data_IF_955859166064
#
_entry.id   IF_955859166064
#
_cell.length_a   1.000
_cell.length_b   1.000
_cell.length_c   1.000
_cell.angle_alpha   90.00
_cell.angle_beta   90.00
_cell.angle_gamma   90.00
#
_symmetry.space_group_name_H-M   'P 1'
#
loop_
_entity.id
_entity.type
_entity.pdbx_description
1 polymer ?
#
# COMPACT_ATOMS: atom_id res chain seq x y z
N UNK A 1 18.78 -55.15 80.38
CA UNK A 1 19.09 -55.30 79.35
C UNK A 1 19.63 -54.51 77.68
N UNK A 2 20.76 -54.50 77.57
CA UNK A 2 21.63 -53.34 76.66
C UNK A 2 20.93 -53.69 75.22
N UNK A 3 20.85 -52.62 74.64
CA UNK A 3 20.53 -52.48 73.13
C UNK A 3 21.42 -52.38 72.13
N UNK A 4 22.21 -53.32 71.56
CA UNK A 4 23.42 -52.99 70.23
C UNK A 4 22.65 -52.01 68.65
N UNK A 5 23.21 -50.98 68.98
CA UNK A 5 22.76 -50.43 67.89
C UNK A 5 23.56 -51.58 66.37
N UNK A 6 22.95 -51.79 65.27
CA UNK A 6 23.71 -52.10 63.72
C UNK A 6 23.97 -50.78 63.15
N UNK A 7 25.00 -50.89 63.06
CA UNK A 7 26.00 -50.28 61.87
C UNK A 7 25.12 -49.82 60.77
N UNK A 8 25.04 -49.09 59.39
CA UNK A 8 24.33 -48.64 58.51
C UNK A 8 25.91 -48.27 57.40
N UNK A 9 26.09 -49.18 56.76
CA UNK A 9 26.90 -48.87 55.73
C UNK A 9 26.48 -48.17 54.19
N UNK A 10 26.65 -46.62 53.66
CA UNK A 10 26.06 -46.36 52.90
C UNK A 10 26.54 -47.22 51.61
N UNK A 11 25.80 -47.44 50.39
CA UNK A 11 26.04 -47.87 49.14
C UNK A 11 27.04 -46.66 48.01
N UNK A 12 27.72 -47.29 47.28
CA UNK A 12 28.88 -46.72 46.49
C UNK A 12 28.08 -46.66 44.73
N UNK A 13 28.33 -44.86 44.85
CA UNK A 13 27.84 -44.22 43.59
C UNK A 13 28.54 -44.52 42.48
N UNK A 14 27.86 -45.03 41.40
CA UNK A 14 28.33 -45.42 40.70
C UNK A 14 28.28 -43.66 39.34
N UNK A 15 29.60 -43.43 39.15
CA UNK A 15 30.05 -41.83 38.05
C UNK A 15 29.34 -42.71 36.26
N UNK A 16 29.17 -41.89 35.88
CA UNK A 16 28.45 -42.12 34.57
C UNK A 16 30.04 -41.59 33.55
N UNK A 17 30.51 -42.40 32.78
CA UNK A 17 31.61 -42.46 31.24
C UNK A 17 30.96 -41.15 30.42
N UNK A 18 31.90 -39.77 31.13
CA UNK A 18 31.50 -38.99 30.03
C UNK A 18 31.83 -39.17 28.57
N UNK A 19 31.05 -39.00 27.40
CA UNK A 19 31.81 -39.08 25.95
C UNK A 19 32.18 -37.93 25.73
N UNK A 20 33.23 -37.69 24.99
CA UNK A 20 34.48 -36.65 24.18
C UNK A 20 34.02 -36.24 23.56
N UNK A 21 34.06 -34.93 22.80
CA UNK A 21 33.53 -34.46 21.81
C UNK A 21 34.23 -34.57 20.77
N UNK A 22 33.90 -35.10 19.48
CA UNK A 22 34.74 -34.90 18.63
C UNK A 22 35.01 -33.91 17.79
N UNK A 23 36.38 -33.32 17.75
CA UNK A 23 36.42 -31.91 16.97
C UNK A 23 36.13 -31.70 15.70
N UNK A 24 35.40 -30.55 15.61
CA UNK A 24 34.47 -30.61 14.96
C UNK A 24 35.30 -29.75 13.83
N UNK A 25 36.16 -29.92 12.51
CA UNK A 25 36.87 -29.27 11.99
C UNK A 25 37.17 -27.66 11.68
N UNK A 26 37.53 -27.09 11.94
CA UNK A 26 38.03 -25.13 11.80
C UNK A 26 37.40 -24.97 10.90
N UNK A 27 37.58 -25.40 10.15
CA UNK A 27 37.59 -25.29 8.43
C UNK A 27 36.19 -24.98 8.07
N UNK A 28 35.43 -25.95 8.87
CA UNK A 28 33.79 -25.60 8.71
C UNK A 28 33.15 -24.74 9.44
N UNK A 29 34.11 -23.76 10.27
CA UNK A 29 33.66 -22.49 11.46
C UNK A 29 33.91 -21.20 10.45
N UNK A 30 34.50 -21.51 9.58
CA UNK A 30 35.34 -20.40 9.07
C UNK A 30 33.75 -20.11 7.40
N UNK A 31 33.23 -21.34 6.69
CA UNK A 31 32.88 -21.42 5.48
C UNK A 31 31.34 -20.55 5.98
N UNK A 32 30.73 -21.09 7.57
CA UNK A 32 29.27 -20.92 7.67
C UNK A 32 28.68 -19.43 8.18
N UNK A 33 29.71 -18.46 8.79
CA UNK A 33 29.41 -16.87 7.97
C UNK A 33 29.62 -16.49 6.95
N UNK A 34 30.39 -17.09 5.61
CA UNK A 34 30.76 -16.79 4.33
C UNK A 34 29.45 -17.12 3.58
N UNK A 35 29.15 -18.49 3.88
CA UNK A 35 27.38 -18.59 2.92
C UNK A 35 25.92 -18.10 3.94
N UNK A 36 25.89 -17.29 5.22
CA UNK A 36 25.08 -16.47 5.40
C UNK A 36 24.91 -15.40 5.36
N UNK A 37 25.94 -14.36 4.42
CA UNK A 37 26.18 -13.51 4.00
C UNK A 37 25.78 -13.03 2.02
N UNK A 38 25.38 -14.27 1.55
CA UNK A 38 25.10 -14.34 0.20
C UNK A 38 23.40 -14.11 0.42
N UNK A 39 22.79 -14.53 0.98
CA UNK A 39 21.10 -14.67 1.12
C UNK A 39 20.80 -13.42 1.53
N UNK A 40 21.31 -11.95 1.06
CA UNK A 40 20.69 -10.55 1.56
C UNK A 40 20.33 -9.80 0.62
N UNK A 41 19.96 -10.61 -0.44
CA UNK A 41 20.03 -9.37 -1.73
C UNK A 41 18.19 -10.04 -2.28
N UNK A 42 17.62 -10.49 -1.76
CA UNK A 42 16.43 -10.65 -2.24
C UNK A 42 14.94 -9.77 -1.51
N UNK A 43 15.25 -8.64 -1.29
CA UNK A 43 14.46 -7.74 -0.97
C UNK A 43 13.39 -7.50 -2.44
N UNK A 44 11.97 -7.59 -2.08
CA UNK A 44 11.34 -7.55 -3.09
C UNK A 44 11.03 -5.89 -3.72
N UNK A 45 11.67 -5.93 -5.20
CA UNK A 45 11.59 -4.57 -5.34
C UNK A 45 10.48 -3.57 -5.27
N UNK A 46 9.68 -3.16 -4.38
CA UNK A 46 8.47 -1.96 -4.16
C UNK A 46 8.37 -1.53 -6.25
N UNK A 47 7.52 -2.25 -6.55
CA UNK A 47 7.09 -2.15 -8.29
C UNK A 47 5.99 -0.95 -8.13
N UNK A 48 6.46 0.39 -8.55
CA UNK A 48 5.54 1.69 -8.53
C UNK A 48 5.14 1.75 -10.50
N UNK A 49 3.90 2.43 -10.46
CA UNK A 49 3.48 2.51 -11.80
C UNK A 49 2.77 3.57 -11.87
N UNK A 50 3.11 4.63 -12.23
CA UNK A 50 2.89 6.30 -12.68
C UNK A 50 2.03 6.01 -14.22
N UNK A 51 0.99 6.79 -13.52
CA UNK A 51 -0.25 7.02 -14.17
C UNK A 51 -0.61 8.72 -14.43
N UNK A 52 -0.84 9.51 -15.68
CA UNK A 52 -0.91 10.86 -15.85
C UNK A 52 0.08 11.96 -16.18
N UNK A 53 0.21 12.94 -15.53
CA UNK A 53 1.43 13.88 -16.32
C UNK A 53 2.28 14.28 -15.02
N UNK A 54 3.23 14.08 -14.40
CA UNK A 54 3.89 14.45 -13.52
C UNK A 54 4.00 16.26 -13.32
N UNK A 55 3.87 16.55 -12.07
CA UNK A 55 4.28 18.08 -11.96
C UNK A 55 5.90 18.14 -11.85
N UNK A 56 6.29 19.00 -12.65
CA UNK A 56 8.33 18.74 -12.96
C UNK A 56 8.39 20.29 -12.46
N UNK A 57 9.16 20.21 -11.29
CA UNK A 57 10.38 21.20 -11.66
C UNK A 57 10.79 22.11 -9.85
N UNK A 58 9.02 21.49 -8.92
CA UNK A 58 9.01 21.80 -7.78
C UNK A 58 8.84 20.69 -6.53
N UNK A 59 9.14 20.88 -5.45
CA UNK A 59 9.35 20.25 -4.46
C UNK A 59 7.66 20.28 -4.21
N UNK A 60 6.59 19.83 -3.93
CA UNK A 60 5.27 19.88 -3.56
C UNK A 60 5.54 19.78 -1.92
N UNK A 61 4.05 20.22 -1.50
CA UNK A 61 4.19 19.81 -0.35
C UNK A 61 3.58 18.81 -0.05
N UNK A 62 3.86 17.89 0.91
CA UNK A 62 3.34 16.48 1.51
C UNK A 62 1.84 17.18 2.24
N UNK A 63 0.67 16.41 2.28
CA UNK A 63 -0.59 17.37 2.97
C UNK A 63 -0.99 16.00 3.30
N UNK A 64 -1.38 15.47 4.53
CA UNK A 64 -2.10 14.46 4.84
C UNK A 64 -3.61 14.20 4.15
N UNK A 65 -4.17 13.04 3.46
CA UNK A 65 -5.15 13.08 3.14
C UNK A 65 -6.53 13.61 3.64
N UNK A 66 -6.24 12.99 5.18
CA UNK A 66 -7.48 13.30 5.84
C UNK A 66 -7.59 14.33 6.39
N UNK A 67 -6.58 15.83 6.15
CA UNK A 67 -6.89 17.34 6.70
C UNK A 67 -7.20 17.68 5.37
N UNK A 68 -6.84 17.50 3.96
CA UNK A 68 -7.60 17.61 2.59
C UNK A 68 -8.87 17.24 2.82
N UNK A 69 -9.40 16.03 3.18
CA UNK A 69 -11.10 15.77 3.51
C UNK A 69 -11.45 16.73 4.15
N UNK A 70 -10.56 17.27 5.53
CA UNK A 70 -11.46 18.02 6.57
C UNK A 70 -11.70 19.25 5.57
N UNK A 71 -11.29 19.89 5.38
CA UNK A 71 -10.79 21.28 4.99
C UNK A 71 -10.26 21.57 3.70
N UNK A 72 -11.26 20.98 2.85
CA UNK A 72 -10.78 21.19 1.31
C UNK A 72 -10.86 22.47 0.69
N UNK A 73 -11.32 23.42 1.14
CA UNK A 73 -11.12 25.38 0.78
C UNK A 73 -10.04 25.27 1.21
N UNK A 74 -9.11 25.15 1.94
CA UNK A 74 -7.82 25.53 2.53
C UNK A 74 -6.72 25.02 1.76
N UNK A 75 -7.06 23.92 0.47
CA UNK A 75 -6.25 23.69 -0.13
C UNK A 75 -6.49 23.63 -1.15
N UNK A 76 -7.67 24.58 -1.86
CA UNK A 76 -7.82 24.47 -3.19
C UNK A 76 -7.43 25.70 -3.83
N UNK A 77 -6.97 25.16 -5.34
CA UNK A 77 -5.66 25.54 -6.00
C UNK A 77 -4.46 25.54 -5.42
N UNK A 78 -3.85 24.62 -4.50
CA UNK A 78 -2.47 24.36 -4.11
C UNK A 78 -2.29 23.55 -4.94
N UNK A 79 -0.73 23.06 -5.87
CA UNK A 79 -0.32 21.86 -6.06
C UNK A 79 0.13 21.06 -5.13
N UNK A 80 -0.10 20.26 -4.47
CA UNK A 80 0.13 18.95 -3.28
C UNK A 80 0.45 18.24 -3.42
N UNK A 81 1.21 17.16 -2.76
CA UNK A 81 1.04 15.48 -3.16
C UNK A 81 0.17 15.24 -1.84
N UNK A 82 -0.66 14.28 -1.95
CA UNK A 82 -1.29 12.92 -0.81
C UNK A 82 -1.08 11.95 -1.05
N UNK A 83 -0.86 11.20 -0.14
CA UNK A 83 -0.82 9.34 -0.10
C UNK A 83 -2.25 9.58 0.34
N UNK A 84 -2.41 7.80 -0.10
CA UNK A 84 -3.80 6.82 0.60
C UNK A 84 -3.45 5.90 -0.40
N UNK A 85 -5.09 4.91 -0.03
CA UNK A 85 -5.48 3.89 -1.18
C UNK A 85 -6.03 4.39 -1.79
N UNK A 86 -5.98 3.51 -3.33
CA UNK A 86 -7.35 3.86 -4.37
C UNK A 86 -8.35 2.58 -4.14
N UNK A 87 -9.20 3.68 -4.23
CA UNK A 87 -10.73 2.82 -3.35
C UNK A 87 -12.29 2.76 -4.39
N UNK A 88 -11.61 2.89 -5.58
CA UNK A 88 -12.26 3.05 -6.73
C UNK A 88 -11.59 3.39 -8.34
N UNK A 89 -12.24 2.88 -9.24
CA UNK A 89 -11.48 2.81 -10.51
C UNK A 89 -12.63 3.84 -11.88
N UNK A 90 -12.49 4.35 -12.45
CA UNK A 90 -12.97 3.85 -14.27
C UNK A 90 -12.82 2.68 -14.56
N UNK A 91 -14.02 1.98 -14.24
CA UNK A 91 -13.75 0.25 -14.89
C UNK A 91 -14.08 0.13 -16.89
N UNK A 92 -14.28 1.18 -17.49
CA UNK A 92 -14.47 1.48 -18.58
C UNK A 92 -13.43 2.19 -19.37
N UNK A 93 -12.79 3.15 -19.14
CA UNK A 93 -11.42 4.00 -19.82
C UNK A 93 -10.19 4.07 -18.94
N UNK A 94 -10.24 3.97 -17.40
CA UNK A 94 -9.01 4.25 -16.60
C UNK A 94 -8.58 5.37 -16.63
N UNK A 95 -10.25 6.05 -16.95
CA UNK A 95 -9.75 7.98 -16.92
C UNK A 95 -9.81 8.36 -15.75
N UNK A 96 -10.08 8.36 -14.13
CA UNK A 96 -10.23 8.48 -13.40
C UNK A 96 -9.91 7.58 -12.44
N UNK A 97 -9.50 7.32 -10.48
CA UNK A 97 -9.61 6.98 -9.69
C UNK A 97 -10.39 7.88 -8.73
N UNK A 98 -10.36 6.89 -7.49
CA UNK A 98 -10.72 7.66 -6.21
C UNK A 98 -9.52 7.07 -5.30
N UNK A 99 -9.44 8.08 -4.14
CA UNK A 99 -8.64 7.23 -2.68
C UNK A 99 -9.07 7.62 -1.46
N UNK A 100 -9.05 7.24 -0.65
CA UNK A 100 -9.19 7.62 0.62
C UNK A 100 -8.11 7.76 1.37
N UNK A 101 -7.97 7.90 2.68
CA UNK A 101 -7.17 7.62 3.98
C UNK A 101 -6.89 6.19 4.05
N UNK A 102 -5.71 5.59 4.30
CA UNK A 102 -5.43 4.12 4.19
C UNK A 102 -6.21 3.50 5.51
N UNK A 103 -6.53 2.31 5.24
CA UNK A 103 -7.80 1.67 6.40
C UNK A 103 -8.73 2.75 7.29
N UNK A 104 -9.20 3.50 6.47
CA UNK A 104 -10.63 4.40 7.05
C UNK A 104 -12.02 3.87 6.58
N UNK A 105 -11.95 2.96 5.51
CA UNK A 105 -12.57 2.18 5.08
C UNK A 105 -13.84 2.97 4.10
N UNK A 106 -13.48 4.03 4.29
CA UNK A 106 -14.25 4.76 3.21
C UNK A 106 -14.10 4.55 2.37
N UNK A 107 -15.35 5.24 1.32
CA UNK A 107 -15.66 4.50 -0.11
C UNK A 107 -15.59 6.64 -0.91
N UNK A 108 -15.70 7.33 -0.22
CA UNK A 108 -15.81 8.64 -0.88
C UNK A 108 -14.48 8.98 -0.15
N UNK A 109 -14.16 9.90 -1.30
CA UNK A 109 -12.82 10.86 -1.02
C UNK A 109 -12.28 11.60 -2.30
N UNK A 110 -10.94 11.40 -2.14
CA UNK A 110 -10.33 12.51 -3.26
C UNK A 110 -10.60 12.05 -4.99
N UNK A 111 -11.34 12.45 -5.84
CA UNK A 111 -11.40 12.20 -7.01
C UNK A 111 -10.40 12.82 -7.71
N UNK A 112 -9.66 11.84 -8.82
CA UNK A 112 -8.05 12.15 -9.32
C UNK A 112 -8.69 11.79 -11.16
N UNK A 113 -8.59 12.57 -11.48
CA UNK A 113 -8.97 12.69 -13.29
C UNK A 113 -7.93 13.07 -13.88
N UNK A 114 -7.48 12.42 -14.38
CA UNK A 114 -6.00 12.39 -15.67
C UNK A 114 -6.44 13.18 -16.79
N UNK A 115 -5.64 13.86 -17.31
CA UNK A 115 -6.36 14.57 -19.00
C UNK A 115 -5.85 13.69 -20.02
N UNK A 116 -6.59 13.51 -20.83
CA UNK A 116 -6.64 12.45 -21.94
C UNK A 116 -6.30 13.32 -22.87
N UNK A 117 -5.64 12.68 -24.10
CA UNK A 117 -4.46 11.90 -24.17
C UNK A 117 -3.42 11.76 -23.54
N UNK A 118 -3.19 10.68 -22.54
CA UNK A 118 -1.71 10.82 -22.75
C UNK A 118 -1.39 9.79 -23.95
N UNK A 119 -0.05 10.63 -24.62
CA UNK A 119 0.48 9.52 -26.01
C UNK A 119 0.79 8.20 -25.25
N UNK A 120 -0.30 7.15 -25.92
CA UNK A 120 -0.12 5.24 -25.46
C UNK A 120 -0.67 5.50 -23.99
N UNK A 121 -2.09 5.26 -24.20
CA UNK A 121 -2.82 4.31 -23.53
C UNK A 121 -2.89 3.71 -22.27
N UNK A 122 -1.31 4.77 -21.60
CA UNK A 122 -1.61 3.69 -19.81
C UNK A 122 -2.67 4.53 -19.27
N UNK A 123 -4.04 3.57 -19.27
CA UNK A 123 -4.99 3.29 -18.10
C UNK A 123 -4.79 2.89 -17.05
N UNK A 124 -5.29 3.22 -15.50
CA UNK A 124 -5.61 3.14 -14.81
C UNK A 124 -5.68 1.41 -14.64
N UNK A 125 -5.53 0.63 -13.87
CA UNK A 125 -6.02 -0.60 -14.45
C UNK A 125 -6.66 -1.12 -13.04
N UNK A 126 -7.70 -1.95 -13.13
CA UNK A 126 -8.77 -2.47 -12.23
C UNK A 126 -7.55 -3.06 -10.82
N UNK A 127 -6.62 -3.71 -10.80
CA UNK A 127 -5.80 -3.78 -9.99
C UNK A 127 -5.34 -3.36 -9.23
N UNK A 128 -5.46 -2.01 -9.62
CA UNK A 128 -5.01 -0.65 -8.44
C UNK A 128 -5.86 -0.72 -7.81
N UNK A 129 -6.87 -0.91 -7.35
CA UNK A 129 -7.99 -1.01 -6.28
C UNK A 129 -7.31 -1.88 -5.29
N UNK A 130 -7.15 -1.25 -3.92
CA UNK A 130 -6.68 -1.72 -2.81
C UNK A 130 -5.39 -1.16 -3.06
N UNK A 131 -4.81 -0.92 -3.72
CA UNK A 131 -3.29 -0.49 -3.80
C UNK A 131 -3.12 0.92 -2.88
N UNK A 132 -1.49 0.98 -2.68
CA UNK A 132 -1.19 2.61 -1.98
C UNK A 132 -0.94 2.91 -3.28
N UNK A 133 -1.38 4.34 -3.40
CA UNK A 133 -0.94 5.44 -3.93
C UNK A 133 -0.89 6.75 -3.83
N UNK A 134 0.16 7.19 -4.13
CA UNK A 134 0.73 8.77 -4.23
C UNK A 134 0.24 9.63 -5.25
N UNK A 135 -0.68 10.55 -4.83
CA UNK A 135 -1.33 11.27 -6.38
C UNK A 135 -0.77 12.97 -5.99
N UNK A 136 -0.28 13.46 -7.16
CA UNK A 136 0.06 14.59 -7.28
C UNK A 136 -0.36 15.62 -8.13
N UNK A 137 -0.98 16.69 -8.17
CA UNK A 137 -1.63 17.37 -8.54
C UNK A 137 -1.99 19.03 -7.97
N UNK A 138 -3.15 19.78 -8.81
CA UNK A 138 -3.85 20.71 -8.13
C UNK A 138 -5.32 20.48 -7.69
N UNK A 139 -5.15 20.69 -6.43
CA UNK A 139 -6.37 20.53 -6.05
C UNK A 139 -7.30 21.57 -6.20
N UNK A 140 -8.77 20.89 -6.90
CA UNK A 140 -10.00 21.77 -6.71
C UNK A 140 -11.26 21.08 -6.05
N UNK A 141 -12.24 22.18 -5.73
CA UNK A 141 -12.98 21.99 -5.00
C UNK A 141 -14.14 22.70 -6.10
N UNK A 142 -15.13 21.71 -6.55
CA UNK A 142 -15.96 22.50 -7.45
C UNK A 142 -17.54 21.27 -7.51
N UNK A 143 -18.53 21.77 -7.86
CA UNK A 143 -20.16 21.17 -7.30
C UNK A 143 -19.97 20.25 -8.72
N UNK A 144 -20.41 19.10 -8.86
CA UNK A 144 -20.53 18.28 -9.75
C UNK A 144 -22.35 17.79 -10.14
N UNK A 145 -22.65 17.59 -11.07
CA UNK A 145 -24.60 17.80 -11.78
C UNK A 145 -24.40 16.61 -10.97
N UNK A 146 -25.58 15.96 -11.02
CA UNK A 146 -26.36 14.87 -10.50
C UNK A 146 -26.05 13.97 -12.22
N UNK A 147 -26.04 14.39 -13.34
CA UNK A 147 -25.76 13.80 -14.56
C UNK A 147 -24.58 12.91 -14.39
N UNK A 148 -23.45 13.71 -13.97
CA UNK A 148 -22.29 13.71 -14.16
C UNK A 148 -21.83 12.50 -13.03
N UNK A 149 -22.44 12.77 -12.03
CA UNK A 149 -21.95 11.71 -10.87
C UNK A 149 -23.03 10.57 -11.01
N UNK A 150 -23.90 9.66 -11.91
CA UNK A 150 -24.63 8.68 -12.60
C UNK A 150 -23.45 8.40 -13.73
N UNK A 151 -23.20 9.14 -14.20
CA UNK A 151 -21.74 8.94 -15.83
C UNK A 151 -20.64 8.43 -14.80
N UNK A 152 -20.21 8.65 -13.95
CA UNK A 152 -19.11 8.62 -12.97
C UNK A 152 -19.58 6.78 -12.27
N UNK A 153 -20.47 7.18 -11.50
CA UNK A 153 -21.06 5.36 -11.23
C UNK A 153 -21.08 4.79 -11.99
N UNK A 154 -21.90 4.72 -13.13
CA UNK A 154 -21.91 3.91 -14.30
C UNK A 154 -20.59 3.36 -14.86
N UNK A 155 -19.56 4.27 -14.86
CA UNK A 155 -18.33 3.90 -15.31
C UNK A 155 -17.15 3.61 -13.77
N UNK A 156 -17.62 3.36 -12.47
CA UNK A 156 -17.36 2.22 -11.91
C UNK A 156 -17.95 0.92 -11.77
N UNK A 157 -18.57 0.94 -12.47
CA UNK A 157 -19.66 -0.49 -12.73
C UNK A 157 -20.57 -0.96 -11.80
N UNK A 158 -21.44 0.40 -11.16
CA UNK A 158 -22.27 0.09 -10.33
C UNK A 158 -23.66 -0.46 -10.81
N UNK A 159 -24.63 -0.58 -10.14
CA UNK A 159 -25.77 -1.02 -10.62
C UNK A 159 -26.49 -0.13 -10.86
N UNK A 160 -27.81 -0.70 -11.97
CA UNK A 160 -28.94 0.42 -12.13
C UNK A 160 -29.79 1.19 -10.88
N UNK A 161 -29.65 0.24 -9.92
CA UNK A 161 -30.33 0.39 -8.41
C UNK A 161 -29.66 1.25 -8.12
N UNK A 162 -28.72 1.53 -7.50
CA UNK A 162 -27.53 2.20 -6.99
C UNK A 162 -27.52 3.81 -7.91
N UNK A 163 -27.48 3.82 -8.82
CA UNK A 163 -27.32 4.52 -10.11
C UNK A 163 -28.60 5.88 -9.66
N UNK A 164 -29.53 4.77 -9.87
CA UNK A 164 -31.16 5.36 -9.37
C UNK A 164 -31.17 6.06 -8.00
N UNK A 165 -30.50 5.59 -7.29
CA UNK A 165 -30.13 6.51 -5.44
C UNK A 165 -29.45 7.94 -5.86
N UNK A 166 -28.71 7.41 -6.75
CA UNK A 166 -27.60 9.02 -6.84
C UNK A 166 -28.81 9.99 -7.31
N UNK A 167 -29.06 11.45 -6.73
CA UNK A 167 -30.06 12.29 -6.61
C UNK A 167 -29.09 13.79 -6.01
N UNK A 168 -29.12 15.04 -6.95
CA UNK A 168 -28.75 15.97 -6.93
C UNK A 168 -27.29 16.41 -6.82
N UNK A 169 -27.16 17.60 -7.17
CA UNK A 169 -25.46 17.53 -7.34
C UNK A 169 -24.62 17.47 -6.03
N UNK A 170 -23.49 17.95 -5.63
CA UNK A 170 -22.72 17.04 -4.72
C UNK A 170 -21.39 17.83 -5.21
N UNK A 171 -20.80 18.65 -4.01
CA UNK A 171 -19.39 18.99 -4.25
C UNK A 171 -18.48 17.82 -4.40
N UNK A 172 -17.26 18.02 -4.96
CA UNK A 172 -16.67 17.09 -5.42
C UNK A 172 -15.26 17.30 -4.78
N UNK A 173 -14.28 16.80 -3.82
CA UNK A 173 -12.86 16.95 -4.53
C UNK A 173 -11.82 16.61 -5.42
N UNK A 174 -11.27 16.98 -5.83
CA UNK A 174 -10.68 17.00 -7.14
C UNK A 174 -9.50 17.36 -7.55
N UNK A 175 -8.49 16.13 -7.70
CA UNK A 175 -7.08 16.36 -8.54
C UNK A 175 -7.13 16.86 -9.99
N UNK A 176 -6.55 17.80 -10.17
CA UNK A 176 -6.42 18.44 -11.83
C UNK A 176 -4.86 18.38 -12.03
N UNK A 177 -4.61 17.59 -13.40
CA UNK A 177 -3.68 17.63 -14.06
C UNK A 177 -2.25 16.83 -13.15
N UNK A 178 -3.05 15.99 -12.51
CA UNK A 178 -2.33 15.15 -11.58
C UNK A 178 -1.31 13.82 -12.30
N UNK A 179 -0.95 13.64 -11.17
CA UNK A 179 -0.01 12.09 -11.54
C UNK A 179 -0.16 11.47 -10.36
N UNK A 180 -0.45 9.92 -10.67
CA UNK A 180 -0.94 9.16 -9.99
C UNK A 180 0.47 7.90 -9.76
N UNK A 181 0.50 7.23 -8.59
CA UNK A 181 1.82 6.52 -8.46
C UNK A 181 1.35 5.73 -7.04
N UNK A 182 1.23 4.32 -8.27
CA UNK A 182 0.66 3.06 -7.70
C UNK A 182 1.26 2.36 -7.74
N UNK A 183 1.27 2.21 -5.99
CA UNK A 183 2.69 0.79 -5.69
C UNK A 183 2.35 -0.60 -5.94
N UNK A 184 3.02 -1.54 -5.99
CA UNK A 184 2.41 -3.02 -5.99
C UNK A 184 2.20 -3.18 -7.42
N UNK A 185 1.86 -2.57 -8.68
CA UNK A 185 1.09 -2.78 -9.74
C UNK A 185 2.20 -3.07 -10.93
N UNK A 186 2.34 -4.04 -11.96
CA UNK A 186 3.31 -4.42 -12.38
C UNK A 186 2.18 -4.06 -13.92
N UNK A 187 2.94 -2.96 -14.97
CA UNK A 187 1.90 -2.21 -15.91
C UNK A 187 2.48 -3.62 -17.34
N UNK A 188 1.82 -4.29 -17.40
CA UNK A 188 2.19 -5.22 -18.83
C UNK A 188 1.73 -4.34 -20.27
N UNK A 189 2.55 -4.91 -21.19
CA UNK A 189 2.39 -3.85 -22.43
C UNK A 189 0.78 -3.94 -23.19
N UNK A 190 0.31 -5.07 -22.59
CA UNK A 190 -1.08 -5.85 -23.03
C UNK A 190 -2.16 -5.18 -22.03
N UNK A 191 -2.41 -4.20 -20.91
CA UNK A 191 -3.19 -3.70 -20.01
C UNK A 191 -3.69 -2.31 -20.28
#
# INVERSE_FOLDING_TARGET
MSRSKPRFFPPRLFAPRLFAPRSIPLLLLLILPLVLSISACNAPSLRVATFGSPVIGESLEQVELASVLAAPQQFSGRTIEIRGEVVDVCQKKGCWLKMAPTGSGEKDGVFVKFTCPIDGERLIPMNAMGQPVRVEGTLVVETISEAERRHYASDAGKTDAEIGEIVGSATQVRIASGAAHVEGIEITPES
#
